data_IF_606287339553
#
_entry.id   IF_606287339553
#
_cell.length_a   1.000
_cell.length_b   1.000
_cell.length_c   1.000
_cell.angle_alpha   90.00
_cell.angle_beta   90.00
_cell.angle_gamma   90.00
#
_symmetry.space_group_name_H-M   'P 1'
#
loop_
_entity.id
_entity.type
_entity.pdbx_description
1 polymer ?
#
# COMPACT_ATOMS: atom_id res chain seq x y z
N UNK A 1 39.51 0.11 12.45
CA UNK A 1 38.52 -1.00 12.08
C UNK A 1 37.33 -0.86 11.38
N UNK A 2 37.23 -0.35 10.24
CA UNK A 2 36.34 0.34 9.56
C UNK A 2 35.25 -0.03 9.69
N UNK A 3 34.97 -1.02 10.29
CA UNK A 3 32.59 -1.74 10.07
C UNK A 3 32.20 -0.03 10.44
N UNK A 4 32.43 0.50 10.86
CA UNK A 4 31.49 2.00 11.23
C UNK A 4 31.12 2.97 10.20
N UNK A 5 31.89 2.93 9.36
CA UNK A 5 31.29 3.72 8.35
C UNK A 5 30.45 3.70 6.97
N UNK A 6 29.71 4.33 6.75
CA UNK A 6 28.12 4.19 6.92
C UNK A 6 28.56 4.08 4.82
N UNK A 7 29.57 4.44 4.48
CA UNK A 7 30.25 4.23 3.18
C UNK A 7 30.37 2.69 2.56
N UNK A 8 30.63 1.98 3.77
CA UNK A 8 30.64 0.49 3.32
C UNK A 8 28.77 -0.28 2.76
N UNK A 9 27.64 0.28 4.25
CA UNK A 9 26.93 -0.05 3.72
C UNK A 9 26.27 -0.01 2.27
N UNK A 10 26.84 1.35 1.83
CA UNK A 10 26.36 1.76 0.41
C UNK A 10 26.75 1.27 -0.96
N UNK A 11 27.75 0.91 -0.70
CA UNK A 11 28.46 0.06 -1.63
C UNK A 11 28.07 -1.30 -1.71
N UNK A 12 27.57 -2.18 -0.57
CA UNK A 12 26.67 -3.30 -0.40
C UNK A 12 25.39 -3.28 -0.65
N UNK A 13 24.64 -2.40 -0.71
CA UNK A 13 23.48 -1.87 -1.16
C UNK A 13 23.44 -1.95 -2.87
N UNK A 14 24.69 -0.94 -2.96
CA UNK A 14 24.81 -0.94 -4.76
C UNK A 14 24.81 -2.12 -5.26
N UNK A 15 25.47 -3.16 -4.89
CA UNK A 15 25.91 -4.26 -5.09
C UNK A 15 24.61 -5.14 -5.13
N UNK A 16 24.33 -5.11 -4.34
CA UNK A 16 22.61 -5.64 -4.14
C UNK A 16 21.84 -5.49 -5.49
N UNK A 17 21.51 -4.02 -5.95
CA UNK A 17 20.59 -3.68 -6.66
C UNK A 17 21.22 -3.64 -7.45
N UNK A 18 22.30 -4.18 -8.13
CA UNK A 18 22.98 -4.72 -9.83
C UNK A 18 22.23 -5.58 -10.00
N UNK A 19 22.83 -7.14 -8.52
CA UNK A 19 22.38 -8.30 -8.79
C UNK A 19 21.34 -8.60 -8.68
N UNK A 20 20.26 -7.86 -8.07
CA UNK A 20 18.32 -8.29 -8.01
C UNK A 20 17.61 -7.33 -8.73
N UNK A 21 18.29 -6.17 -9.13
CA UNK A 21 18.07 -5.26 -10.71
C UNK A 21 17.31 -3.65 -9.49
N UNK A 22 17.05 -2.76 -10.26
CA UNK A 22 16.42 -1.35 -9.54
C UNK A 22 14.52 -2.02 -9.24
N UNK A 23 14.00 -2.88 -10.03
CA UNK A 23 12.78 -2.94 -9.60
C UNK A 23 12.18 -4.46 -9.00
N UNK A 24 12.74 -5.47 -8.60
CA UNK A 24 12.91 -6.68 -7.47
C UNK A 24 13.17 -6.24 -5.73
N UNK A 25 13.79 -5.56 -6.04
CA UNK A 25 14.36 -4.89 -4.14
C UNK A 25 13.67 -4.26 -3.86
N UNK A 26 12.64 -2.91 -4.64
CA UNK A 26 11.97 -2.02 -4.02
C UNK A 26 10.27 -3.15 -3.68
N UNK A 27 9.93 -4.59 -5.14
CA UNK A 27 9.25 -4.89 -4.84
C UNK A 27 8.79 -5.98 -3.82
N UNK A 28 10.16 -6.53 -3.85
CA UNK A 28 10.05 -7.61 -2.45
C UNK A 28 10.29 -7.07 -1.08
N UNK A 29 10.90 -5.41 -1.20
CA UNK A 29 10.68 -5.05 0.28
C UNK A 29 9.11 -4.56 0.38
N UNK A 30 8.36 -3.97 -0.20
CA UNK A 30 7.01 -3.85 0.03
C UNK A 30 6.40 -5.37 0.17
N UNK A 31 6.27 -6.47 -0.20
CA UNK A 31 5.92 -7.50 -0.11
C UNK A 31 6.23 -7.90 1.29
N UNK A 32 7.89 -7.69 1.82
CA UNK A 32 7.97 -8.11 3.67
C UNK A 32 7.96 -7.05 4.00
N UNK A 33 7.54 -5.88 3.87
CA UNK A 33 7.23 -4.69 4.76
C UNK A 33 5.81 -4.53 5.27
N UNK A 34 4.73 -5.31 3.99
CA UNK A 34 3.44 -5.36 4.55
C UNK A 34 3.60 -6.62 5.29
N UNK A 35 4.17 -8.01 5.78
CA UNK A 35 3.93 -8.90 6.47
C UNK A 35 4.86 -8.81 7.06
N UNK A 36 5.30 -8.01 7.65
CA UNK A 36 6.58 -7.28 8.68
C UNK A 36 5.64 -6.33 9.76
N UNK A 37 4.67 -5.48 8.65
CA UNK A 37 3.55 -4.53 9.50
C UNK A 37 2.76 -5.13 10.16
N UNK A 38 2.36 -6.65 9.65
CA UNK A 38 1.29 -6.87 10.59
C UNK A 38 1.89 -7.65 11.58
N UNK A 39 2.95 -8.37 11.96
CA UNK A 39 3.51 -9.12 12.80
C UNK A 39 4.13 -7.97 13.75
N UNK A 40 4.09 -6.72 13.57
CA UNK A 40 4.55 -5.27 13.92
C UNK A 40 3.49 -5.67 14.85
N UNK A 41 2.20 -5.21 14.11
CA UNK A 41 1.04 -4.84 14.92
C UNK A 41 0.56 -5.77 15.91
N UNK A 42 0.64 -6.86 15.55
CA UNK A 42 -0.08 -8.17 16.27
C UNK A 42 0.99 -8.16 17.79
N UNK A 43 2.19 -8.21 17.66
CA UNK A 43 3.65 -7.67 19.00
C UNK A 43 3.54 -6.37 19.40
N UNK A 44 3.15 -5.35 18.61
CA UNK A 44 2.79 -4.33 19.20
C UNK A 44 2.07 -4.53 20.32
N UNK A 45 0.24 -4.86 20.11
CA UNK A 45 -0.74 -5.33 20.60
C UNK A 45 -0.08 -5.89 21.88
N UNK A 46 0.51 -7.59 21.97
CA UNK A 46 0.54 -8.07 23.47
C UNK A 46 1.61 -7.24 23.63
N UNK A 47 2.57 -6.12 22.84
CA UNK A 47 3.11 -5.25 23.78
C UNK A 47 2.47 -4.37 24.71
N UNK A 48 1.72 -3.79 24.01
CA UNK A 48 0.78 -2.64 24.55
C UNK A 48 -0.77 -3.43 25.68
N UNK A 49 -0.91 -4.65 25.43
CA UNK A 49 -2.46 -5.47 26.64
C UNK A 49 -1.65 -4.96 28.38
N UNK A 50 0.21 -4.59 28.11
CA UNK A 50 0.74 -3.90 29.10
C UNK A 50 0.35 -2.38 29.97
N UNK A 51 0.37 -1.47 28.85
CA UNK A 51 -0.29 -0.06 28.99
C UNK A 51 -0.59 0.38 27.78
N UNK A 52 -2.03 0.86 28.11
CA UNK A 52 -2.89 1.44 27.27
C UNK A 52 -2.29 2.63 27.04
N UNK A 53 -2.65 2.94 25.47
CA UNK A 53 -2.91 4.35 24.35
C UNK A 53 -3.36 4.28 23.43
N UNK A 54 -4.10 5.01 22.77
CA UNK A 54 -5.12 4.90 22.06
C UNK A 54 -4.78 4.84 21.01
N UNK A 55 -5.26 3.96 20.04
CA UNK A 55 -5.03 4.00 18.23
C UNK A 55 -5.07 5.09 17.52
N UNK A 56 -4.50 5.71 16.90
CA UNK A 56 -4.53 6.83 15.39
C UNK A 56 -5.13 5.93 13.98
N UNK A 57 -5.78 6.46 13.89
CA UNK A 57 -6.32 6.11 12.51
C UNK A 57 -5.35 6.25 11.45
N UNK A 58 -4.91 5.66 10.86
CA UNK A 58 -4.40 6.17 9.35
C UNK A 58 -5.20 6.77 8.44
N UNK A 59 -6.06 7.69 7.92
CA UNK A 59 -6.52 8.02 6.67
C UNK A 59 -6.50 7.23 5.75
N UNK A 60 -7.45 6.44 4.71
CA UNK A 60 -7.32 6.27 3.47
C UNK A 60 -7.00 6.89 2.70
N UNK A 61 -5.89 7.17 2.26
CA UNK A 61 -5.47 7.92 0.52
C UNK A 61 -6.07 7.52 0.03
N UNK A 62 -7.70 8.59 -0.70
CA UNK A 62 -8.61 8.20 -1.87
C UNK A 62 -7.48 8.95 -3.09
N UNK A 63 -6.71 8.70 -3.67
CA UNK A 63 -6.54 8.78 -4.63
C UNK A 63 -6.88 8.49 -6.07
N UNK A 64 -7.73 9.45 -6.16
CA UNK A 64 -8.42 9.50 -7.86
C UNK A 64 -9.46 8.51 -8.37
N UNK A 65 -10.65 8.53 -7.95
CA UNK A 65 -11.53 8.08 -8.30
C UNK A 65 -12.93 8.76 -8.67
N UNK A 66 -12.93 10.21 -8.85
CA UNK A 66 -13.92 10.94 -9.25
C UNK A 66 -13.49 12.25 -10.43
N UNK A 67 -14.36 12.34 -11.21
CA UNK A 67 -14.37 13.39 -11.68
C UNK A 67 -13.75 13.22 -13.47
N UNK A 68 -14.47 12.26 -14.01
CA UNK A 68 -14.29 12.51 -15.98
C UNK A 68 -15.16 10.93 -15.63
N UNK A 69 -15.86 10.76 -16.18
CA UNK A 69 -17.43 11.93 -17.33
C UNK A 69 -18.60 11.08 -16.98
N UNK A 70 -18.96 12.61 -16.55
CA UNK A 70 -20.65 12.45 -16.32
C UNK A 70 -21.13 13.92 -17.28
N UNK A 71 -21.11 13.59 -18.72
CA UNK A 71 -21.64 14.85 -19.55
C UNK A 71 -21.85 14.26 -20.84
N UNK A 72 -23.30 13.64 -20.88
CA UNK A 72 -24.24 13.14 -22.00
C UNK A 72 -25.17 13.22 -21.90
N UNK A 73 -25.98 13.81 -21.43
CA UNK A 73 -27.66 13.42 -21.74
C UNK A 73 -27.90 13.74 -23.54
N UNK A 74 -29.05 12.51 -23.26
CA UNK A 74 -29.82 12.73 -24.30
C UNK A 74 -29.50 11.11 -25.23
N UNK A 75 -30.82 10.12 -24.52
CA UNK A 75 -31.58 10.05 -25.30
C UNK A 75 -32.40 8.52 -24.06
N UNK A 76 -33.75 8.99 -23.39
CA UNK A 76 -34.90 8.71 -23.50
C UNK A 76 -35.21 7.58 -24.64
N UNK A 77 -35.29 5.78 -23.77
CA UNK A 77 -35.89 4.87 -24.70
C UNK A 77 -35.89 4.21 -22.71
N UNK A 78 -36.94 4.59 -21.95
CA UNK A 78 -37.94 3.51 -20.97
C UNK A 78 -38.64 3.17 -21.80
N UNK A 79 -38.65 1.87 -21.86
CA UNK A 79 -39.28 0.91 -22.27
C UNK A 79 -39.34 -0.52 -21.43
N UNK A 80 -39.70 -0.61 -20.21
CA UNK A 80 -40.32 -1.78 -19.41
C UNK A 80 -41.83 -2.00 -20.17
N UNK A 81 -42.24 -3.04 -19.35
CA UNK A 81 -44.09 -3.27 -19.49
C UNK A 81 -44.41 -3.64 -20.84
N UNK A 82 -45.22 -4.70 -21.27
CA UNK A 82 -46.08 -5.80 -20.31
C UNK A 82 -46.88 -6.32 -20.96
N UNK A 83 -46.61 -7.48 -21.23
CA UNK A 83 -48.19 -8.74 -21.53
C UNK A 83 -49.48 -7.57 -21.78
N UNK A 84 -49.86 -7.64 -22.90
CA UNK A 84 -51.33 -7.38 -23.70
C UNK A 84 -51.82 -8.17 -24.60
N UNK A 85 -52.88 -8.63 -24.56
CA UNK A 85 -53.71 -9.30 -25.61
C UNK A 85 -53.43 -11.14 -26.09
#
# INVERSE_FOLDING_TARGET
MGAMSPWHWAIVALVVVILFGSKKLPDAARGLGRSLRIFKSEVKEMQNDGKSDTPATPAPNRIDSQASDIHATGSVTSQPDSKSA
#
